data_IF_003675607164
#
_entry.id   IF_003675607164
#
_cell.length_a   1.000
_cell.length_b   1.000
_cell.length_c   1.000
_cell.angle_alpha   90.00
_cell.angle_beta   90.00
_cell.angle_gamma   90.00
#
_symmetry.space_group_name_H-M   'P 1'
#
loop_
_entity.id
_entity.type
_entity.pdbx_description
1 polymer ?
#
# COMPACT_ATOMS: atom_id res chain seq x y z
N UNK A 1 47.60 -24.88 10.22
CA UNK A 1 48.56 -23.69 9.80
C UNK A 1 48.48 -23.69 8.43
N UNK A 2 48.31 -21.84 8.34
CA UNK A 2 48.65 -21.26 6.96
C UNK A 2 48.38 -22.07 4.99
N UNK A 3 48.27 -21.85 4.55
CA UNK A 3 47.62 -20.32 3.81
C UNK A 3 47.36 -20.54 2.30
N UNK A 4 46.49 -19.60 1.66
CA UNK A 4 46.19 -18.80 0.70
C UNK A 4 46.17 -19.66 -1.04
N UNK A 5 44.81 -19.41 -1.78
CA UNK A 5 44.90 -19.02 -3.02
C UNK A 5 43.85 -18.40 -2.94
N UNK A 6 43.27 -17.22 -4.11
CA UNK A 6 43.85 -16.26 -4.77
C UNK A 6 42.52 -15.32 -5.32
N UNK A 7 42.61 -13.96 -4.81
CA UNK A 7 41.55 -13.02 -5.09
C UNK A 7 41.94 -12.57 -6.56
N UNK A 8 40.79 -11.91 -7.86
CA UNK A 8 41.36 -11.58 -8.67
C UNK A 8 40.59 -10.57 -8.81
N UNK A 9 40.49 -9.11 -8.02
CA UNK A 9 39.46 -7.78 -9.20
C UNK A 9 39.51 -7.56 -10.41
N UNK A 10 38.57 -7.08 -11.13
CA UNK A 10 38.63 -5.78 -11.74
C UNK A 10 36.94 -5.29 -12.18
N UNK A 11 37.18 -3.85 -11.04
CA UNK A 11 36.63 -2.48 -10.79
C UNK A 11 36.59 -1.55 -12.51
N UNK A 12 35.35 -1.56 -13.27
CA UNK A 12 35.52 -0.45 -14.03
C UNK A 12 34.40 0.65 -13.82
N UNK A 13 34.29 1.47 -12.94
CA UNK A 13 33.11 2.87 -13.71
C UNK A 13 33.23 3.13 -14.78
N UNK A 14 32.44 4.12 -15.40
CA UNK A 14 32.68 5.42 -15.88
C UNK A 14 30.56 5.76 -15.95
N UNK A 15 30.64 7.07 -15.25
CA UNK A 15 29.52 7.95 -15.33
C UNK A 15 29.82 8.88 -16.96
N UNK A 16 28.48 8.61 -17.86
CA UNK A 16 27.95 10.39 -18.25
C UNK A 16 26.81 10.75 -19.27
N UNK A 17 26.12 11.46 -18.64
CA UNK A 17 25.18 12.69 -18.78
C UNK A 17 24.56 12.75 -20.68
N UNK A 18 23.27 12.86 -20.87
CA UNK A 18 22.51 13.81 -21.23
C UNK A 18 22.45 13.83 -22.84
N UNK A 19 21.68 13.44 -23.79
CA UNK A 19 21.65 14.19 -24.95
C UNK A 19 19.93 13.72 -25.87
N UNK A 20 18.79 13.66 -25.69
CA UNK A 20 18.16 14.95 -26.36
C UNK A 20 18.30 14.66 -28.05
N UNK A 21 16.52 14.51 -28.36
CA UNK A 21 16.49 14.71 -29.83
C UNK A 21 16.35 13.21 -30.97
N UNK A 22 14.87 13.50 -31.33
CA UNK A 22 14.20 13.31 -32.58
C UNK A 22 13.14 12.63 -32.82
N UNK A 23 11.96 13.16 -33.38
CA UNK A 23 11.23 13.59 -34.36
C UNK A 23 10.95 12.92 -35.33
N UNK A 24 9.90 12.21 -35.53
CA UNK A 24 8.79 11.93 -36.78
C UNK A 24 7.95 12.08 -35.93
N UNK A 25 6.73 12.58 -37.02
CA UNK A 25 6.70 13.61 -38.24
C UNK A 25 5.37 12.80 -39.32
N UNK A 26 4.10 13.60 -39.34
CA UNK A 26 3.52 12.95 -39.71
C UNK A 26 1.89 14.22 -40.01
N UNK A 27 1.45 14.58 -40.90
CA UNK A 27 1.30 15.46 -41.55
C UNK A 27 0.07 15.45 -42.60
N UNK A 28 -1.72 16.02 -42.79
CA UNK A 28 -1.36 17.67 -43.33
C UNK A 28 -2.96 18.27 -43.13
N UNK A 29 -2.39 19.61 -43.38
CA UNK A 29 -3.40 20.52 -43.91
C UNK A 29 -4.47 20.69 -43.90
N UNK A 30 -4.74 22.37 -43.52
CA UNK A 30 -5.38 23.18 -44.16
C UNK A 30 -4.59 24.81 -44.04
N UNK A 31 -4.46 25.96 -44.49
CA UNK A 31 -4.85 27.10 -45.41
C UNK A 31 -5.30 27.61 -44.68
N UNK A 32 -4.93 29.21 -44.23
CA UNK A 32 -4.39 30.36 -45.65
C UNK A 32 -3.79 31.51 -44.93
N UNK A 33 -3.32 32.48 -45.75
CA UNK A 33 -2.95 33.72 -45.68
C UNK A 33 -2.05 34.36 -45.04
N UNK A 34 -0.85 34.41 -45.61
CA UNK A 34 -0.23 35.38 -45.51
C UNK A 34 -0.20 37.24 -45.46
N UNK A 35 0.58 38.13 -44.41
CA UNK A 35 1.36 39.30 -45.15
C UNK A 35 2.52 39.34 -44.43
N UNK A 36 3.82 39.05 -45.40
CA UNK A 36 5.10 39.78 -45.29
C UNK A 36 4.95 41.19 -45.31
N UNK A 37 6.29 42.15 -44.59
CA UNK A 37 6.89 43.14 -45.09
C UNK A 37 8.25 43.23 -44.38
N UNK A 38 8.84 42.22 -45.15
CA UNK A 38 10.28 42.39 -44.53
C UNK A 38 10.92 43.81 -45.30
N UNK A 39 12.10 44.84 -44.15
CA UNK A 39 12.98 45.33 -44.84
C UNK A 39 14.30 45.75 -43.98
N UNK A 40 15.12 44.64 -44.50
CA UNK A 40 16.37 44.73 -44.10
C UNK A 40 17.20 45.69 -43.96
N UNK A 41 17.70 46.50 -42.78
CA UNK A 41 18.91 47.13 -42.41
C UNK A 41 20.13 46.89 -41.87
N UNK A 42 21.01 46.39 -42.03
CA UNK A 42 22.31 46.51 -41.52
C UNK A 42 22.65 47.54 -40.83
N UNK A 43 22.85 47.55 -39.30
CA UNK A 43 24.40 47.46 -38.64
C UNK A 43 24.78 48.23 -38.45
N UNK A 44 25.06 48.95 -36.65
CA UNK A 44 26.05 49.03 -36.05
C UNK A 44 26.50 49.27 -34.60
N UNK A 45 26.91 48.48 -33.97
CA UNK A 45 28.05 48.74 -32.83
C UNK A 45 27.79 49.33 -31.47
N UNK A 46 28.02 48.53 -30.47
CA UNK A 46 28.12 49.02 -29.14
C UNK A 46 27.75 49.14 -27.98
N UNK A 47 27.18 48.28 -27.13
CA UNK A 47 27.16 48.73 -25.04
C UNK A 47 26.90 50.29 -25.36
N UNK A 48 25.74 50.31 -24.75
CA UNK A 48 25.53 51.66 -23.47
C UNK A 48 23.84 51.71 -23.36
N UNK A 49 23.37 51.54 -22.71
CA UNK A 49 21.86 51.53 -22.30
C UNK A 49 21.37 50.95 -21.15
N UNK A 50 21.90 50.85 -20.15
CA UNK A 50 21.04 50.71 -18.87
C UNK A 50 20.75 51.94 -18.38
N UNK A 51 20.78 53.21 -18.91
CA UNK A 51 20.13 54.42 -18.69
C UNK A 51 19.22 54.44 -19.70
N UNK A 52 17.52 54.35 -19.48
CA UNK A 52 16.72 54.78 -20.13
C UNK A 52 15.31 53.86 -19.87
N UNK A 53 15.18 53.23 -18.71
CA UNK A 53 14.42 53.01 -17.39
C UNK A 53 14.35 54.24 -16.93
N UNK A 54 12.96 55.25 -16.96
CA UNK A 54 12.87 56.44 -16.34
C UNK A 54 12.34 55.79 -14.92
N UNK A 55 13.35 57.06 -13.74
CA UNK A 55 13.33 56.60 -12.22
C UNK A 55 11.69 56.04 -11.91
N UNK A 56 10.81 56.81 -12.78
CA UNK A 56 9.35 56.71 -12.14
C UNK A 56 9.10 55.38 -12.32
N UNK A 57 9.65 54.15 -13.06
CA UNK A 57 9.07 52.79 -13.73
C UNK A 57 10.13 51.87 -12.77
N UNK A 58 10.91 51.77 -12.00
CA UNK A 58 11.47 51.16 -10.99
C UNK A 58 10.40 51.75 -9.95
N UNK A 59 10.43 52.86 -9.16
CA UNK A 59 9.49 53.15 -8.53
C UNK A 59 8.28 52.94 -7.84
N UNK A 60 7.48 52.50 -9.34
CA UNK A 60 5.94 52.21 -9.41
C UNK A 60 6.32 50.62 -9.23
N UNK A 61 7.15 49.92 -9.84
CA UNK A 61 6.95 48.47 -10.02
C UNK A 61 7.58 48.36 -8.07
N UNK A 62 7.93 48.89 -7.61
CA UNK A 62 8.52 48.55 -6.62
C UNK A 62 7.32 48.95 -5.43
N UNK A 63 6.43 50.26 -5.58
CA UNK A 63 5.06 50.40 -4.74
C UNK A 63 4.18 49.12 -4.81
N UNK A 64 4.02 48.65 -5.98
CA UNK A 64 2.83 47.61 -6.40
C UNK A 64 3.50 46.38 -5.74
N UNK A 65 4.72 45.82 -5.81
CA UNK A 65 5.24 44.83 -5.03
C UNK A 65 5.29 45.02 -3.56
N UNK A 66 5.29 45.97 -3.18
CA UNK A 66 5.07 46.42 -1.70
C UNK A 66 3.36 46.09 -1.22
N UNK A 67 2.58 46.98 -1.90
CA UNK A 67 0.93 47.09 -1.59
C UNK A 67 0.76 45.41 -1.93
N UNK A 68 1.37 44.51 -2.76
CA UNK A 68 0.74 43.20 -2.89
C UNK A 68 1.46 42.40 -1.85
N UNK A 69 2.28 42.65 -0.82
CA UNK A 69 3.09 42.08 0.26
C UNK A 69 2.09 42.65 1.52
N UNK A 70 1.58 43.96 1.73
CA UNK A 70 0.85 44.15 2.37
C UNK A 70 -0.80 43.66 2.65
N UNK A 71 -1.37 43.66 1.45
CA UNK A 71 -2.27 42.87 1.21
C UNK A 71 -2.30 41.28 1.63
N UNK A 72 -1.00 40.54 1.54
CA UNK A 72 -1.26 39.64 2.38
C UNK A 72 -0.68 39.39 3.74
N UNK A 73 -0.95 40.71 4.32
CA UNK A 73 -0.41 40.53 5.35
C UNK A 73 -1.30 41.04 6.45
N UNK A 74 -3.00 41.78 6.42
CA UNK A 74 -3.65 42.09 6.65
C UNK A 74 -4.42 40.14 6.95
N UNK A 75 -4.86 40.03 8.61
CA UNK A 75 -5.64 38.87 8.56
C UNK A 75 -7.00 39.21 8.87
N UNK A 76 -7.48 37.97 7.53
CA UNK A 76 -9.05 38.63 7.18
C UNK A 76 -10.09 38.33 8.41
N UNK A 77 -10.96 39.51 8.68
CA UNK A 77 -11.86 40.11 9.87
C UNK A 77 -12.66 38.91 10.01
N UNK A 78 -12.57 38.64 11.12
CA UNK A 78 -13.64 37.39 11.44
C UNK A 78 -14.77 37.54 11.50
N UNK A 79 -15.43 36.68 11.12
CA UNK A 79 -17.12 36.36 10.35
C UNK A 79 -17.54 36.17 9.31
N UNK A 80 -16.69 36.17 8.54
CA UNK A 80 -16.85 35.65 7.02
C UNK A 80 -17.01 34.12 6.59
N UNK A 81 -17.55 33.94 6.05
CA UNK A 81 -18.25 32.57 5.75
C UNK A 81 -16.94 31.76 5.27
N UNK A 82 -15.66 32.27 4.82
CA UNK A 82 -14.37 31.66 4.83
C UNK A 82 -14.05 30.76 5.97
N UNK A 83 -14.53 31.20 7.30
CA UNK A 83 -14.17 30.66 8.94
C UNK A 83 -14.38 29.50 9.00
N UNK A 84 -15.66 28.91 8.51
CA UNK A 84 -16.02 27.73 8.38
C UNK A 84 -15.23 26.65 7.77
N UNK A 85 -14.53 27.17 6.60
CA UNK A 85 -14.09 26.15 5.64
C UNK A 85 -12.07 26.47 6.03
N UNK A 86 -12.65 25.84 7.58
CA UNK A 86 -11.37 25.98 8.51
C UNK A 86 -11.04 24.60 8.05
N UNK A 87 -9.71 23.68 7.50
CA UNK A 87 -9.21 22.52 7.46
C UNK A 87 -9.15 22.51 8.91
N UNK A 88 -9.91 20.97 8.31
CA UNK A 88 -10.47 20.78 10.20
C UNK A 88 -9.05 20.52 10.78
N UNK A 89 -8.83 20.91 11.87
CA UNK A 89 -7.79 20.55 12.96
C UNK A 89 -7.45 19.04 12.39
N UNK A 90 -6.71 18.56 12.01
CA UNK A 90 -6.02 17.36 11.35
C UNK A 90 -6.43 17.05 9.94
N UNK A 91 -6.87 17.42 9.34
CA UNK A 91 -7.19 17.28 7.91
C UNK A 91 -5.76 17.04 6.85
N UNK A 92 -4.59 17.23 7.31
CA UNK A 92 -3.68 16.70 7.29
C UNK A 92 -3.14 15.49 7.15
N UNK A 93 -3.26 15.16 8.92
CA UNK A 93 -3.18 13.84 9.16
C UNK A 93 -4.31 12.30 8.82
N UNK A 94 -5.42 13.06 8.21
CA UNK A 94 -6.64 12.50 7.50
C UNK A 94 -6.07 11.90 6.03
N UNK A 95 -5.69 13.12 5.21
CA UNK A 95 -4.96 12.89 4.18
C UNK A 95 -4.07 11.99 4.17
N UNK A 96 -3.25 12.20 5.06
CA UNK A 96 -2.05 11.14 5.20
C UNK A 96 -2.43 9.42 5.34
N UNK A 97 -3.35 9.31 5.79
CA UNK A 97 -4.12 7.92 6.74
C UNK A 97 -4.67 7.47 5.28
N UNK A 98 -5.24 8.41 4.66
CA UNK A 98 -5.86 8.10 3.00
C UNK A 98 -4.80 7.42 2.21
N UNK A 99 -3.91 8.30 1.63
CA UNK A 99 -2.69 8.68 1.08
C UNK A 99 -2.21 6.73 1.48
N UNK A 100 -1.95 6.64 2.77
CA UNK A 100 -0.94 5.60 2.99
C UNK A 100 -2.07 4.05 3.08
N UNK A 101 -3.52 4.39 3.04
CA UNK A 101 -4.22 3.29 2.80
C UNK A 101 -4.20 2.84 1.25
N UNK A 102 -4.35 3.70 0.30
CA UNK A 102 -4.47 3.89 -0.93
C UNK A 102 -2.96 2.96 -1.12
N UNK A 103 -1.79 3.36 -0.44
CA UNK A 103 -0.61 2.80 -1.02
C UNK A 103 -0.65 1.32 -0.45
N UNK A 104 -1.18 1.13 0.82
CA UNK A 104 -1.29 -0.30 0.95
C UNK A 104 -2.40 -1.75 0.01
N UNK A 105 -3.46 -0.78 -0.33
CA UNK A 105 -4.53 -1.43 -1.12
C UNK A 105 -3.65 -1.46 -2.81
N UNK A 106 -2.82 -0.80 -3.23
CA UNK A 106 -2.49 -1.05 -3.94
C UNK A 106 -1.05 -2.07 -4.47
N UNK A 107 -0.67 -2.03 -3.08
CA UNK A 107 0.44 -2.84 -2.55
C UNK A 107 -0.33 -4.59 -2.18
N UNK A 108 -1.23 -4.59 -1.77
CA UNK A 108 -2.28 -5.86 -1.85
C UNK A 108 -2.44 -6.34 -3.08
N UNK A 109 -3.25 -5.17 -4.02
CA UNK A 109 -3.21 -6.14 -5.80
C UNK A 109 -2.86 -6.24 -6.25
N UNK A 110 -0.93 -5.86 -6.16
CA UNK A 110 0.19 -6.06 -6.63
C UNK A 110 0.48 -7.99 -6.54
N UNK A 111 0.17 -7.69 -4.81
CA UNK A 111 1.25 -9.01 -4.50
C UNK A 111 -0.21 -10.43 -4.97
N UNK A 112 -1.17 -9.42 -5.21
CA UNK A 112 -2.20 -10.64 -5.36
C UNK A 112 -2.07 -11.56 -6.94
N UNK A 113 -1.35 -10.69 -7.64
CA UNK A 113 -0.92 -11.38 -9.05
C UNK A 113 0.17 -12.65 -8.70
N UNK A 114 0.58 -12.64 -7.79
CA UNK A 114 2.07 -13.49 -7.40
C UNK A 114 1.45 -14.16 -5.75
N UNK A 115 0.29 -14.51 -5.45
CA UNK A 115 -1.01 -15.31 -4.00
C UNK A 115 0.05 -15.66 -3.24
N UNK A 116 0.96 -16.81 -4.41
CA UNK A 116 1.16 -18.47 -3.86
C UNK A 116 2.94 -17.96 -2.91
N UNK A 117 3.29 -16.19 -3.17
CA UNK A 117 4.38 -16.19 -2.13
C UNK A 117 4.41 -14.80 -1.77
N UNK A 118 3.29 -14.15 -2.28
CA UNK A 118 2.77 -13.24 -1.11
C UNK A 118 1.38 -13.12 -0.37
N UNK A 119 1.13 -14.07 -0.15
CA UNK A 119 0.24 -14.31 0.95
C UNK A 119 0.00 -14.27 2.02
N UNK A 120 1.41 -14.33 2.66
CA UNK A 120 2.31 -13.59 3.93
C UNK A 120 2.30 -12.36 4.36
N UNK A 121 2.88 -11.31 3.31
CA UNK A 121 3.11 -10.32 2.83
C UNK A 121 1.10 -9.28 2.81
N UNK A 122 0.57 -9.93 2.42
CA UNK A 122 -0.58 -9.39 2.45
C UNK A 122 -1.45 -9.47 3.90
N UNK A 123 -1.16 -10.74 4.60
CA UNK A 123 -1.61 -10.58 5.75
C UNK A 123 -1.06 -9.56 6.61
N UNK A 124 0.08 -9.29 6.58
CA UNK A 124 1.05 -8.10 7.58
C UNK A 124 0.30 -6.94 6.97
N UNK A 125 0.33 -6.41 5.69
CA UNK A 125 -0.39 -5.19 5.06
C UNK A 125 -1.59 -5.46 5.58
N UNK A 126 -2.64 -6.00 5.71
CA UNK A 126 -4.15 -6.14 6.25
C UNK A 126 -3.89 -5.74 7.89
N UNK A 127 -3.18 -6.83 8.47
CA UNK A 127 -2.88 -6.51 9.72
C UNK A 127 -2.30 -5.02 10.34
N UNK A 128 -1.35 -4.39 9.01
CA UNK A 128 -1.08 -3.31 9.81
C UNK A 128 -2.43 -1.88 9.17
N UNK A 129 -3.37 -2.42 8.25
CA UNK A 129 -4.87 -1.29 8.16
C UNK A 129 -5.02 -1.73 9.56
N UNK A 130 -5.88 -2.80 9.71
CA UNK A 130 -6.47 -2.94 11.14
C UNK A 130 -6.18 -2.19 12.27
N UNK A 131 -5.07 -2.09 12.74
CA UNK A 131 -4.23 -1.66 13.53
C UNK A 131 -4.48 -0.10 13.70
N UNK A 132 -3.98 0.40 12.32
CA UNK A 132 -4.26 1.66 12.21
C UNK A 132 -5.38 2.74 11.94
N UNK A 133 -6.24 1.19 11.94
CA UNK A 133 -7.89 1.59 11.71
C UNK A 133 -7.77 2.63 10.14
N UNK A 134 -6.92 2.61 9.61
CA UNK A 134 -6.77 3.45 8.75
C UNK A 134 -8.09 3.07 7.31
N UNK A 135 -9.21 2.26 7.80
CA UNK A 135 -10.47 1.99 6.72
C UNK A 135 -11.39 3.54 7.62
N UNK A 136 -11.18 3.42 8.41
CA UNK A 136 -11.97 4.66 9.13
C UNK A 136 -11.79 6.34 8.85
N UNK A 137 -10.79 6.24 8.47
CA UNK A 137 -10.35 7.64 7.51
C UNK A 137 -10.55 7.78 5.99
N UNK A 138 -11.08 6.80 5.60
CA UNK A 138 -11.97 6.64 4.07
C UNK A 138 -13.58 6.82 4.46
N UNK A 139 -13.92 6.39 5.55
CA UNK A 139 -15.08 6.67 5.68
C UNK A 139 -15.84 4.88 6.15
N UNK A 140 -15.21 4.05 5.62
CA UNK A 140 -15.77 2.29 6.31
C UNK A 140 -16.22 2.47 8.18
N UNK A 141 -17.46 1.81 8.18
CA UNK A 141 -17.89 1.79 9.64
C UNK A 141 -17.32 0.66 9.86
N UNK A 142 -16.35 -0.57 9.64
CA UNK A 142 -15.84 -1.38 9.72
C UNK A 142 -14.70 -1.81 9.09
N UNK A 143 -13.68 -2.43 9.45
CA UNK A 143 -12.88 -3.47 8.72
C UNK A 143 -13.25 -4.52 7.86
N UNK A 144 -14.50 -5.11 8.11
CA UNK A 144 -15.12 -5.85 7.21
C UNK A 144 -15.84 -5.48 5.97
N UNK A 145 -16.31 -3.84 6.01
CA UNK A 145 -17.08 -3.43 5.19
C UNK A 145 -15.69 -2.82 4.20
N UNK A 146 -14.88 -2.54 4.86
CA UNK A 146 -13.67 -2.21 3.85
C UNK A 146 -13.03 -3.29 2.65
N UNK A 147 -13.34 -4.72 3.60
CA UNK A 147 -12.34 -5.95 3.05
C UNK A 147 -13.47 -5.96 1.73
N UNK A 148 -14.61 -5.99 2.07
CA UNK A 148 -15.76 -6.58 0.46
C UNK A 148 -15.97 -5.41 -0.52
N UNK A 149 -15.66 -3.99 -0.32
CA UNK A 149 -15.55 -3.05 -1.19
C UNK A 149 -14.71 -2.83 -1.90
N UNK A 150 -13.36 -3.26 -1.43
CA UNK A 150 -11.79 -2.51 -1.77
C UNK A 150 -11.20 -3.58 -2.25
N UNK A 151 -11.27 -5.03 -0.87
CA UNK A 151 -10.19 -5.99 -1.52
C UNK A 151 -11.22 -7.25 -1.60
N UNK A 152 -10.40 -7.78 -3.01
CA UNK A 152 -11.34 -8.76 -3.75
C UNK A 152 -11.16 -10.40 -3.09
N UNK A 153 -10.48 -10.93 -1.90
CA UNK A 153 -10.34 -11.99 -1.72
C UNK A 153 -11.22 -12.49 -0.59
N UNK A 154 -12.65 -11.35 -0.41
CA UNK A 154 -13.57 -11.95 0.31
C UNK A 154 -13.86 -12.11 1.48
N UNK A 155 -14.49 -11.94 2.42
CA UNK A 155 -14.56 -11.19 4.35
C UNK A 155 -13.63 -12.80 4.83
N UNK A 156 -14.01 -13.86 4.97
CA UNK A 156 -13.46 -14.79 5.25
C UNK A 156 -12.15 -15.31 4.82
N UNK A 157 -11.47 -15.21 3.91
CA UNK A 157 -9.98 -15.27 3.37
C UNK A 157 -9.37 -13.89 4.00
N UNK A 158 -9.71 -12.98 3.97
CA UNK A 158 -9.07 -11.70 4.72
C UNK A 158 -8.83 -11.87 6.31
N UNK A 159 -9.50 -11.99 6.58
CA UNK A 159 -9.90 -12.38 8.35
C UNK A 159 -8.34 -13.55 8.21
N UNK A 160 -8.79 -14.69 7.98
CA UNK A 160 -7.44 -16.14 7.91
C UNK A 160 -6.63 -15.57 7.90
N UNK A 161 -6.06 -14.44 6.20
CA UNK A 161 -4.75 -13.98 6.43
C UNK A 161 -4.05 -13.13 7.40
N UNK A 162 -5.06 -12.14 7.98
CA UNK A 162 -4.61 -11.54 9.05
C UNK A 162 -4.54 -12.24 10.15
N UNK A 163 -5.06 -13.22 10.83
CA UNK A 163 -4.47 -14.41 11.46
C UNK A 163 -3.32 -15.39 11.12
N UNK A 164 -3.08 -15.61 10.09
CA UNK A 164 -2.39 -16.41 9.57
C UNK A 164 -0.31 -15.35 9.94
N UNK A 165 -1.03 -14.27 9.45
CA UNK A 165 0.53 -13.58 9.60
C UNK A 165 0.65 -13.28 11.31
N UNK A 166 -0.08 -13.67 12.51
CA UNK A 166 0.19 -13.46 13.54
C UNK A 166 0.28 -14.74 13.97
N UNK A 167 0.34 -15.86 13.39
CA UNK A 167 0.57 -17.03 13.80
C UNK A 167 1.87 -17.95 13.48
N UNK A 168 1.88 -17.87 12.08
CA UNK A 168 3.40 -18.14 11.58
C UNK A 168 4.33 -17.32 11.52
N UNK A 169 5.64 -17.98 11.54
CA UNK A 169 6.22 -17.25 10.40
C UNK A 169 6.47 -16.84 9.09
N UNK A 170 7.43 -15.69 8.64
CA UNK A 170 7.21 -15.52 7.28
C UNK A 170 7.96 -16.91 6.64
N UNK A 171 8.94 -17.25 7.06
CA UNK A 171 9.75 -18.32 6.03
C UNK A 171 8.97 -19.90 5.96
N UNK A 172 8.28 -20.18 7.27
CA UNK A 172 7.69 -21.56 7.62
C UNK A 172 6.40 -21.25 6.55
N UNK A 173 5.69 -19.93 6.78
CA UNK A 173 4.64 -19.88 6.15
C UNK A 173 5.03 -20.05 4.54
N UNK A 174 6.17 -19.65 3.49
CA UNK A 174 6.77 -19.39 2.64
C UNK A 174 6.97 -21.00 1.85
N UNK A 175 7.79 -21.93 3.11
CA UNK A 175 8.37 -22.80 2.89
C UNK A 175 6.76 -24.13 2.60
N UNK A 176 5.89 -24.12 3.45
CA UNK A 176 4.67 -25.01 3.46
C UNK A 176 3.61 -24.55 2.70
N UNK A 177 3.44 -23.45 1.80
CA UNK A 177 2.14 -22.67 0.90
C UNK A 177 1.28 -21.83 1.20
N UNK A 178 0.11 -21.51 0.62
CA UNK A 178 -0.92 -21.15 1.59
C UNK A 178 -1.54 -21.86 1.70
N UNK A 179 -1.86 -23.23 1.26
CA UNK A 179 -3.21 -24.22 1.42
C UNK A 179 -3.06 -24.33 2.96
N UNK A 180 -1.59 -24.93 2.99
CA UNK A 180 -1.31 -25.73 4.28
C UNK A 180 -1.20 -24.84 5.23
N UNK A 181 -0.64 -24.05 5.42
CA UNK A 181 -1.05 -23.01 6.23
C UNK A 181 -2.47 -22.37 6.86
N UNK A 182 -3.37 -22.51 5.71
CA UNK A 182 -4.99 -22.11 5.93
C UNK A 182 -5.41 -23.33 6.71
N UNK A 183 -5.42 -24.76 6.07
CA UNK A 183 -5.65 -26.06 7.00
C UNK A 183 -5.09 -25.86 8.37
N UNK A 184 -3.84 -25.77 8.79
CA UNK A 184 -3.21 -25.69 9.57
C UNK A 184 -3.86 -24.78 10.87
N UNK A 185 -3.95 -23.72 10.23
CA UNK A 185 -4.81 -22.07 11.07
C UNK A 185 -6.48 -22.76 10.91
N UNK A 186 -7.27 -23.75 10.04
CA UNK A 186 -8.48 -23.98 10.53
C UNK A 186 -8.92 -25.40 11.35
N UNK A 187 -7.06 -25.85 11.76
CA UNK A 187 -6.65 -26.94 12.37
C UNK A 187 -6.89 -26.20 14.25
N UNK A 188 -6.02 -25.53 13.82
CA UNK A 188 -5.95 -24.26 15.16
C UNK A 188 -7.48 -23.42 15.68
N UNK A 189 -8.13 -23.10 15.17
CA UNK A 189 -9.37 -22.55 15.33
C UNK A 189 -10.51 -23.76 15.97
N UNK A 190 -10.09 -24.44 15.77
CA UNK A 190 -11.32 -25.99 16.26
C UNK A 190 -11.62 -25.85 15.17
N UNK A 191 -11.90 -25.70 14.22
CA UNK A 191 -13.05 -25.43 12.56
C UNK A 191 -12.56 -26.96 11.85
N UNK A 192 -11.85 -27.36 11.65
CA UNK A 192 -11.57 -28.65 11.49
C UNK A 192 -11.26 -29.86 12.68
N UNK A 193 -11.54 -29.69 13.42
CA UNK A 193 -11.98 -30.95 14.71
C UNK A 193 -12.48 -32.13 14.28
N UNK A 194 -12.08 -32.99 13.57
CA UNK A 194 -13.23 -34.00 13.53
C UNK A 194 -13.35 -34.12 14.36
N UNK A 195 -15.10 -33.90 14.55
CA UNK A 195 -15.92 -34.71 15.37
C UNK A 195 -15.30 -35.73 16.03
N UNK A 196 -15.41 -35.33 17.28
CA UNK A 196 -14.57 -36.64 17.77
C UNK A 196 -15.39 -37.45 18.06
N UNK A 197 -15.75 -38.69 17.54
CA UNK A 197 -16.85 -39.87 17.46
C UNK A 197 -16.95 -39.50 18.65
N UNK A 198 -18.48 -39.54 19.46
CA UNK A 198 -18.71 -39.75 20.54
C UNK A 198 -18.29 -41.03 21.01
N UNK A 199 -17.44 -41.07 21.60
CA UNK A 199 -16.77 -42.40 22.77
C UNK A 199 -18.43 -42.82 23.13
N UNK A 200 -19.15 -43.84 22.28
CA UNK A 200 -20.20 -44.53 22.70
C UNK A 200 -19.55 -45.33 23.56
N UNK A 201 -19.70 -45.39 25.00
CA UNK A 201 -19.43 -46.50 25.85
C UNK A 201 -19.71 -47.29 25.33
N UNK A 202 -19.57 -48.50 24.62
CA UNK A 202 -19.72 -49.81 24.22
C UNK A 202 -20.48 -50.53 24.95
N UNK A 203 -21.79 -51.18 24.67
CA UNK A 203 -22.73 -51.73 25.67
C UNK A 203 -21.18 -52.85 26.10
N UNK A 204 -21.58 -52.92 27.60
CA UNK A 204 -20.63 -54.29 27.88
C UNK A 204 -21.65 -55.54 27.57
N UNK A 205 -20.94 -56.15 26.30
CA UNK A 205 -21.17 -57.20 26.11
C UNK A 205 -20.94 -58.41 27.70
N UNK A 206 -21.83 -59.04 27.80
CA UNK A 206 -22.20 -60.02 29.39
C UNK A 206 -20.76 -60.38 29.43
N UNK A 207 -20.16 -60.90 30.21
CA UNK A 207 -18.88 -61.72 30.59
C UNK A 207 -19.24 -62.71 30.94
N UNK A 208 -18.98 -64.06 30.17
CA UNK A 208 -19.47 -65.35 30.67
C UNK A 208 -18.88 -65.72 32.23
N UNK A 209 -19.90 -65.88 33.00
CA UNK A 209 -20.11 -66.57 34.24
C UNK A 209 -18.75 -67.89 33.94
N UNK A 210 -18.20 -68.55 34.90
CA UNK A 210 -17.47 -69.54 35.01
C UNK A 210 -18.48 -70.70 35.48
N UNK A 211 -18.59 -71.62 34.70
CA UNK A 211 -19.52 -72.40 34.97
C UNK A 211 -19.22 -73.44 36.56
N UNK A 212 -20.25 -73.55 37.08
CA UNK A 212 -20.52 -74.02 38.66
C UNK A 212 -19.57 -75.55 38.45
N UNK A 213 -18.74 -76.14 39.01
CA UNK A 213 -17.79 -77.42 39.15
C UNK A 213 -18.93 -78.24 39.56
N UNK A 214 -18.90 -79.64 39.16
CA UNK A 214 -19.82 -80.48 39.47
C UNK A 214 -19.39 -81.03 41.10
N UNK A 215 -20.43 -80.76 41.97
CA UNK A 215 -20.23 -81.56 43.52
C UNK A 215 -20.54 -82.78 42.89
N UNK A 216 -19.77 -83.97 43.21
CA UNK A 216 -19.84 -85.16 43.25
C UNK A 216 -20.70 -85.88 45.02
N UNK A 217 -21.72 -86.46 44.85
CA UNK A 217 -21.84 -87.64 45.62
C UNK A 217 -22.26 -87.27 47.07
N UNK A 218 -23.18 -87.63 47.73
CA UNK A 218 -23.83 -88.47 48.87
C UNK A 218 -25.25 -88.55 48.80
N UNK A 219 -25.54 -89.47 48.81
CA UNK A 219 -25.56 -91.03 49.92
C UNK A 219 -26.76 -90.72 50.87
N UNK A 220 -27.88 -91.41 50.91
CA UNK A 220 -28.78 -90.82 52.06
C UNK A 220 -30.21 -91.26 51.58
#
# INVERSE_FOLDING_TARGET
MAKSTKTKSSEKRSAKKHSSSRASGDAPKSGTKAREKDDDAKGSKRKLGLRGAAPWAARHAAKHAAEARARAAEPAPPGSARATIRVPEGADAIKAKIAELHNQTTKIRTLRKRMEKGFFDIGLVLAEIQEQQLFQAKGYGSFEAFLEREIDFGKQTSLKLVKLSKVFQREAALDHGMDRCMMALAALDGEAAPKAAPSTPGPMAPLPLPLKPPMRAAGG
#
